data_IF_531848925930
#
_entry.id   IF_531848925930
#
_cell.length_a   1.000
_cell.length_b   1.000
_cell.length_c   1.000
_cell.angle_alpha   90.00
_cell.angle_beta   90.00
_cell.angle_gamma   90.00
#
_symmetry.space_group_name_H-M   'P 1'
#
loop_
_entity.id
_entity.type
_entity.pdbx_description
1 polymer ?
#
# COMPACT_ATOMS: atom_id res chain seq x y z
N UNK A 1 -3.41 -20.46 -26.23
CA UNK A 1 -3.81 -20.62 -24.14
C UNK A 1 -4.19 -19.17 -24.53
N UNK A 2 -5.17 -18.88 -23.70
CA UNK A 2 -5.22 -17.45 -22.96
C UNK A 2 -4.83 -17.49 -21.66
N UNK A 3 -4.39 -16.42 -21.25
CA UNK A 3 -3.97 -16.12 -19.88
C UNK A 3 -4.73 -14.98 -19.19
N UNK A 4 -5.42 -15.80 -17.91
CA UNK A 4 -6.07 -14.41 -16.95
C UNK A 4 -4.77 -13.49 -16.92
N UNK A 5 -5.12 -12.36 -16.39
CA UNK A 5 -4.43 -11.55 -16.03
C UNK A 5 -5.15 -10.88 -15.08
N UNK A 6 -4.10 -10.45 -13.66
CA UNK A 6 -3.82 -9.88 -12.57
C UNK A 6 -3.55 -8.65 -12.18
N UNK A 7 -4.08 -8.12 -11.66
CA UNK A 7 -3.24 -6.70 -11.31
C UNK A 7 -2.35 -6.98 -10.27
N UNK A 8 -1.13 -6.36 -10.31
CA UNK A 8 -0.23 -7.03 -9.31
C UNK A 8 -0.16 -5.12 -8.47
N UNK A 9 -0.38 -5.00 -7.68
CA UNK A 9 -0.30 -3.87 -6.00
C UNK A 9 0.71 -3.84 -5.08
N UNK A 10 1.51 -3.00 -5.49
CA UNK A 10 2.95 -2.80 -4.09
C UNK A 10 2.33 -1.56 -3.02
N UNK A 11 2.81 -2.16 -2.57
CA UNK A 11 2.37 -1.35 -1.32
C UNK A 11 3.46 -1.27 -0.14
N UNK A 12 3.80 -0.17 0.61
CA UNK A 12 4.30 0.14 1.48
C UNK A 12 4.19 0.84 2.69
N UNK A 13 4.82 -0.36 3.46
CA UNK A 13 4.58 -0.33 5.18
C UNK A 13 5.98 0.13 5.58
N UNK A 14 5.87 1.85 6.01
CA UNK A 14 7.02 2.62 6.33
C UNK A 14 6.89 2.57 7.73
N UNK A 15 7.25 2.25 8.53
CA UNK A 15 7.22 1.79 10.01
C UNK A 15 8.79 2.57 10.90
N UNK A 16 8.11 3.14 11.89
CA UNK A 16 9.23 3.61 13.03
C UNK A 16 8.41 3.74 14.45
N UNK A 17 8.69 3.48 14.65
CA UNK A 17 8.66 3.20 16.76
C UNK A 17 7.07 2.97 16.55
N UNK A 18 6.90 1.82 15.79
CA UNK A 18 5.59 1.02 16.11
C UNK A 18 4.36 2.19 15.19
N UNK A 19 4.94 2.85 14.41
CA UNK A 19 3.41 3.58 13.45
C UNK A 19 4.07 3.44 12.15
N UNK A 20 3.19 3.74 11.51
CA UNK A 20 3.02 3.31 9.59
C UNK A 20 2.32 5.05 9.53
N UNK A 21 2.60 5.14 7.93
CA UNK A 21 3.25 6.47 7.17
C UNK A 21 1.48 5.95 6.68
N UNK A 22 0.51 6.68 6.81
CA UNK A 22 -0.87 6.55 5.95
C UNK A 22 -1.50 7.81 5.22
N UNK A 23 -1.74 7.35 4.02
CA UNK A 23 -2.49 8.43 2.73
C UNK A 23 -3.91 8.76 3.45
N UNK A 24 -4.33 9.63 3.06
CA UNK A 24 -6.11 9.76 2.83
C UNK A 24 -6.13 10.26 1.51
N UNK A 25 -6.98 9.25 1.06
CA UNK A 25 -7.66 9.97 -0.48
C UNK A 25 -8.41 10.40 -0.19
N UNK A 26 -8.28 11.25 -1.13
CA UNK A 26 -9.38 12.30 -0.99
C UNK A 26 -9.27 13.01 -2.74
N UNK A 27 -8.98 12.90 -3.89
CA UNK A 27 -8.78 13.33 -5.11
C UNK A 27 -9.18 12.07 -6.33
N UNK A 28 -9.09 11.51 -5.61
CA UNK A 28 -9.17 9.99 -6.05
C UNK A 28 -10.21 9.46 -7.01
N UNK A 29 -10.57 8.57 -7.99
CA UNK A 29 -11.06 8.29 -8.81
C UNK A 29 -12.29 7.10 -7.98
N UNK A 30 -11.37 6.09 -7.16
CA UNK A 30 -11.84 5.59 -6.45
C UNK A 30 -11.66 5.64 -4.40
N UNK A 31 -12.25 4.93 -3.88
CA UNK A 31 -12.30 4.74 -2.29
C UNK A 31 -11.53 6.14 -1.92
N UNK A 32 -12.02 7.29 -2.46
CA UNK A 32 -11.75 8.57 -1.77
C UNK A 32 -12.23 8.21 -0.18
N UNK A 33 -12.25 9.49 1.10
CA UNK A 33 -12.33 9.59 2.16
C UNK A 33 -12.04 8.47 3.25
N UNK A 34 -10.93 8.04 2.25
CA UNK A 34 -10.01 6.60 3.09
C UNK A 34 -9.00 6.32 3.56
N UNK A 35 -8.33 5.79 4.65
CA UNK A 35 -6.90 5.47 4.92
C UNK A 35 -5.88 4.94 4.16
N UNK A 36 -4.98 4.74 3.72
CA UNK A 36 -4.59 3.63 2.53
C UNK A 36 -2.89 3.77 2.86
N UNK A 37 -2.34 2.47 2.02
CA UNK A 37 -0.77 2.93 2.14
C UNK A 37 -0.19 3.62 1.03
N UNK A 38 1.28 3.79 1.00
CA UNK A 38 1.30 4.53 -0.40
C UNK A 38 1.62 3.24 -1.08
N UNK A 39 1.41 3.49 -2.45
CA UNK A 39 0.94 2.23 -3.21
C UNK A 39 1.12 2.56 -4.73
N UNK A 40 1.20 1.32 -5.49
CA UNK A 40 1.15 1.45 -7.15
C UNK A 40 0.85 0.13 -7.95
N UNK A 41 0.28 0.61 -8.93
CA UNK A 41 0.66 -0.62 -10.20
C UNK A 41 1.72 -0.75 -10.16
N UNK A 42 1.96 -2.08 -10.48
CA UNK A 42 3.36 -2.60 -11.22
C UNK A 42 2.97 -2.34 -12.46
N UNK A 43 4.24 -2.02 -13.28
CA UNK A 43 4.19 -1.38 -14.74
C UNK A 43 5.17 -2.53 -15.10
N UNK A 44 4.67 -2.86 -16.86
CA UNK A 44 5.34 -3.79 -17.52
C UNK A 44 6.75 -3.54 -17.72
N UNK A 45 7.81 -4.46 -17.56
CA UNK A 45 9.31 -4.41 -17.39
C UNK A 45 10.11 -3.57 -16.02
N UNK A 46 8.37 -3.71 -15.16
CA UNK A 46 9.28 -3.14 -13.65
C UNK A 46 9.33 -4.29 -12.59
N UNK A 47 10.21 -4.36 -12.00
CA UNK A 47 10.47 -5.09 -10.74
C UNK A 47 9.36 -4.73 -9.31
N UNK A 48 9.18 -5.06 -8.48
CA UNK A 48 8.17 -5.08 -7.66
C UNK A 48 9.03 -3.97 -6.94
N UNK A 49 10.15 -4.30 -6.70
CA UNK A 49 10.96 -3.04 -5.69
C UNK A 49 11.02 -1.88 -6.26
N UNK A 50 11.15 -2.21 -7.31
CA UNK A 50 11.35 -0.84 -8.16
C UNK A 50 10.44 -0.13 -8.07
N UNK A 51 9.29 -0.64 -8.30
CA UNK A 51 8.08 0.05 -8.42
C UNK A 51 7.78 0.84 -6.93
N UNK A 52 7.85 0.29 -5.94
CA UNK A 52 7.85 0.40 -4.29
C UNK A 52 8.35 1.56 -4.17
N UNK A 53 10.02 1.27 -4.36
CA UNK A 53 11.13 2.50 -4.47
C UNK A 53 10.59 3.69 -5.22
N UNK A 54 10.16 3.75 -6.61
CA UNK A 54 9.66 4.49 -7.31
C UNK A 54 8.30 5.40 -6.83
N UNK A 55 7.72 4.55 -6.23
CA UNK A 55 6.12 5.32 -5.62
C UNK A 55 5.84 6.12 -4.31
N UNK A 56 6.99 5.31 -3.89
CA UNK A 56 7.65 6.34 -2.65
C UNK A 56 7.98 7.45 -2.34
N UNK A 57 8.64 7.48 -3.96
CA UNK A 57 9.54 8.98 -4.15
C UNK A 57 8.21 10.09 -4.97
N UNK A 58 7.81 9.49 -5.75
CA UNK A 58 6.21 10.29 -6.03
C UNK A 58 5.58 10.40 -4.90
N UNK A 59 4.86 9.47 -3.91
CA UNK A 59 3.49 9.90 -3.41
C UNK A 59 4.33 10.61 -1.76
N UNK A 60 5.25 10.07 -1.48
CA UNK A 60 5.87 10.92 -0.31
C UNK A 60 7.08 11.52 -0.08
N UNK A 61 8.00 11.49 -0.93
CA UNK A 61 8.81 12.28 -1.47
C UNK A 61 10.51 11.78 -0.92
N UNK A 62 10.54 10.31 -0.17
CA UNK A 62 11.23 10.19 0.48
C UNK A 62 12.27 9.26 -1.23
N UNK A 63 13.30 8.59 -0.56
CA UNK A 63 14.49 7.91 -1.36
C UNK A 63 14.85 6.54 -0.25
N UNK A 64 14.15 5.70 -0.86
CA UNK A 64 14.58 4.12 -0.56
C UNK A 64 15.51 3.20 -1.30
N UNK A 65 16.22 2.63 -0.59
CA UNK A 65 17.55 1.52 -1.15
C UNK A 65 16.95 0.62 -1.48
N UNK A 66 17.26 -0.21 -2.64
CA UNK A 66 16.60 -1.65 -2.68
C UNK A 66 17.15 -2.53 -1.55
N UNK A 67 18.52 -2.22 -0.57
CA UNK A 67 19.09 -3.16 0.74
C UNK A 67 17.93 -2.77 1.84
N UNK A 68 17.31 -2.12 2.08
CA UNK A 68 15.62 -1.09 2.66
C UNK A 68 15.23 -1.77 2.72
N UNK A 69 14.35 -2.53 1.42
CA UNK A 69 13.10 -2.65 1.31
C UNK A 69 13.21 -4.04 1.07
N UNK A 70 11.73 -4.97 2.19
CA UNK A 70 11.98 -6.02 2.28
C UNK A 70 10.39 -6.97 1.75
N UNK A 71 9.64 -7.99 1.33
CA UNK A 71 8.69 -8.25 1.29
C UNK A 71 7.87 -8.69 2.67
N UNK A 72 7.11 -8.11 3.25
CA UNK A 72 6.50 -8.55 4.52
C UNK A 72 5.12 -9.28 4.80
N UNK A 73 4.04 -8.62 3.46
CA UNK A 73 3.15 -9.62 3.39
C UNK A 73 2.42 -9.72 2.17
N UNK A 74 1.88 -10.99 1.26
CA UNK A 74 1.16 -11.06 0.51
C UNK A 74 -0.17 -11.66 0.52
N UNK A 75 -0.67 -10.47 0.32
CA UNK A 75 -2.80 -10.84 0.09
C UNK A 75 -2.95 -10.91 -1.16
N UNK A 76 -3.78 -12.00 -1.36
CA UNK A 76 -4.59 -12.14 -2.29
C UNK A 76 -5.87 -11.81 -2.24
N UNK A 77 -6.62 -11.09 -3.09
CA UNK A 77 -8.12 -10.46 -2.83
C UNK A 77 -9.08 -10.81 -4.04
N UNK A 78 -10.34 -11.33 -3.61
CA UNK A 78 -11.23 -10.91 -4.46
C UNK A 78 -12.34 -10.48 -3.49
N UNK A 79 -12.68 -8.97 -4.23
CA UNK A 79 -13.87 -8.47 -4.01
C UNK A 79 -14.82 -7.78 -4.73
N UNK A 80 -15.84 -6.64 -4.61
CA UNK A 80 -16.77 -5.75 -5.54
C UNK A 80 -15.59 -4.66 -5.30
N UNK A 81 -15.70 -3.83 -6.18
CA UNK A 81 -15.09 -2.73 -6.30
C UNK A 81 -16.38 -1.76 -5.84
N UNK A 82 -15.94 -0.21 -5.77
CA UNK A 82 -16.97 0.39 -5.68
C UNK A 82 -18.43 0.75 -7.09
N UNK A 83 -17.45 0.42 -8.10
CA UNK A 83 -18.38 -0.20 -9.20
C UNK A 83 -19.32 -1.38 -9.39
N UNK A 84 -19.47 -2.04 -8.78
CA UNK A 84 -19.85 -3.34 -8.39
C UNK A 84 -19.37 -4.35 -9.52
N UNK A 85 -17.92 -4.32 -9.93
CA UNK A 85 -16.74 -5.19 -10.47
C UNK A 85 -16.33 -5.95 -9.76
N UNK A 86 -16.26 -7.31 -10.18
CA UNK A 86 -15.40 -8.32 -9.47
C UNK A 86 -14.31 -8.27 -9.72
N UNK A 87 -13.45 -8.01 -8.94
CA UNK A 87 -12.19 -8.14 -8.74
C UNK A 87 -11.17 -9.46 -8.21
N UNK A 88 -10.17 -9.63 -8.62
CA UNK A 88 -9.16 -10.65 -8.34
C UNK A 88 -8.03 -10.07 -8.27
N UNK A 89 -7.44 -9.53 -7.04
CA UNK A 89 -5.72 -8.85 -7.24
C UNK A 89 -4.73 -9.54 -6.61
N UNK A 90 -3.66 -9.44 -6.69
CA UNK A 90 -2.72 -9.70 -5.45
C UNK A 90 -1.52 -8.62 -4.80
N UNK A 91 -1.47 -8.32 -3.51
CA UNK A 91 -1.22 -7.10 -3.29
C UNK A 91 -0.07 -7.51 -2.62
N UNK A 92 1.01 -6.97 -3.02
CA UNK A 92 2.74 -7.03 -2.09
C UNK A 92 3.00 -6.32 -1.02
N UNK A 93 2.61 -6.26 0.23
CA UNK A 93 3.01 -5.32 1.08
C UNK A 93 4.72 -5.26 1.68
N UNK A 94 5.67 -4.51 1.21
CA UNK A 94 6.90 -4.20 1.27
C UNK A 94 7.20 -3.80 2.57
N UNK A 95 7.93 -3.77 3.59
CA UNK A 95 8.43 -3.00 4.81
C UNK A 95 9.43 -2.24 4.12
N UNK A 96 9.81 -1.03 5.45
CA UNK A 96 11.09 -0.63 5.03
C UNK A 96 11.36 0.69 6.33
N UNK A 97 11.82 0.82 6.87
CA UNK A 97 12.46 1.70 8.15
C UNK A 97 13.59 2.43 8.27
N UNK A 98 14.07 2.66 7.09
CA UNK A 98 15.19 3.69 6.78
C UNK A 98 15.04 4.12 5.60
N UNK A 99 15.22 5.72 5.26
CA UNK A 99 15.18 6.05 3.86
C UNK A 99 15.53 7.27 3.97
N UNK A 100 15.75 8.16 2.96
CA UNK A 100 16.27 9.59 2.66
C UNK A 100 15.60 10.01 2.74
N UNK A 101 15.70 11.79 3.12
CA UNK A 101 14.72 12.53 2.75
C UNK A 101 13.72 12.91 3.69
N UNK A 102 12.44 13.50 3.57
CA UNK A 102 11.71 14.06 4.44
C UNK A 102 10.00 13.44 4.13
N UNK A 103 9.15 12.79 4.98
CA UNK A 103 8.03 12.68 4.49
C UNK A 103 7.64 14.16 4.37
N UNK A 104 6.68 13.76 2.74
CA UNK A 104 5.94 14.90 2.84
C UNK A 104 4.69 14.53 1.90
N UNK A 105 3.55 15.13 1.63
CA UNK A 105 2.92 14.87 0.98
C UNK A 105 3.00 15.31 -0.45
N UNK A 106 3.63 14.31 -1.24
CA UNK A 106 4.05 14.83 -2.63
C UNK A 106 2.96 14.94 -3.39
N UNK A 107 1.85 14.57 -3.48
CA UNK A 107 1.01 14.48 -4.45
C UNK A 107 -0.57 15.17 -4.03
N UNK A 108 -0.35 16.93 -3.62
CA UNK A 108 -1.27 17.08 -2.73
C UNK A 108 -2.90 17.40 -4.06
N UNK A 109 -2.63 16.72 -5.18
CA UNK A 109 -3.95 17.42 -6.11
C UNK A 109 -4.58 15.67 -5.57
N UNK A 110 -4.04 14.59 -4.95
CA UNK A 110 -4.35 13.05 -5.14
C UNK A 110 -4.88 12.94 -3.79
N UNK A 111 -3.92 13.76 -2.67
CA UNK A 111 -4.50 12.65 -1.28
C UNK A 111 -3.97 14.27 -0.29
N UNK A 112 -5.67 14.13 0.54
CA UNK A 112 -5.62 15.33 1.32
C UNK A 112 -4.32 15.76 2.39
N UNK A 113 -4.13 14.68 2.87
CA UNK A 113 -2.98 14.62 3.88
C UNK A 113 -2.60 13.25 3.87
N UNK A 114 -1.25 13.15 5.03
CA UNK A 114 -0.72 12.44 5.08
C UNK A 114 -0.25 11.96 6.78
N UNK A 115 -0.26 11.09 7.62
CA UNK A 115 -0.12 10.87 8.67
C UNK A 115 0.81 9.86 8.79
N UNK A 116 1.72 9.85 10.27
CA UNK A 116 2.18 8.58 10.90
C UNK A 116 1.12 8.64 11.74
N UNK A 117 0.51 6.75 12.14
CA UNK A 117 -0.60 6.73 13.26
C UNK A 117 0.38 5.33 13.81
N UNK A 118 -0.44 5.28 14.73
CA UNK A 118 0.10 3.43 15.13
C UNK A 118 -0.47 2.27 15.11
N UNK A 119 0.47 1.18 14.27
CA UNK A 119 -0.33 0.01 13.38
C UNK A 119 -1.43 -0.55 14.96
N UNK A 120 -1.01 -0.34 16.00
CA UNK A 120 -2.36 -0.87 16.76
C UNK A 120 -3.45 -0.51 16.77
N UNK A 121 -3.66 0.73 16.34
CA UNK A 121 -4.56 1.98 16.49
C UNK A 121 -5.01 2.41 14.78
N UNK A 122 -5.17 1.59 13.92
CA UNK A 122 -5.69 1.70 12.58
C UNK A 122 -6.83 2.72 12.55
N UNK A 123 -7.25 3.77 12.18
CA UNK A 123 -7.92 4.90 11.54
C UNK A 123 -8.95 3.75 10.74
N UNK A 124 -10.36 4.20 11.36
CA UNK A 124 -11.53 3.35 11.18
C UNK A 124 -11.81 3.30 9.94
N UNK A 125 -11.82 4.24 8.81
CA UNK A 125 -11.71 4.55 7.87
C UNK A 125 -10.57 4.10 6.40
N UNK A 126 -9.89 2.93 7.55
CA UNK A 126 -8.98 2.23 6.42
C UNK A 126 -9.62 1.46 5.50
N UNK A 127 -9.14 1.40 4.44
CA UNK A 127 -9.53 0.18 3.39
C UNK A 127 -9.64 -0.94 3.52
N UNK A 128 -10.55 -1.85 3.82
CA UNK A 128 -10.42 -3.45 4.43
C UNK A 128 -9.28 -4.02 3.89
N UNK A 129 -8.90 -4.37 2.81
CA UNK A 129 -8.37 -4.84 2.23
C UNK A 129 -6.46 -4.81 3.20
N UNK A 130 -6.40 -3.06 3.12
CA UNK A 130 -5.10 -2.87 3.50
C UNK A 130 -4.97 -3.07 5.13
N UNK A 131 -6.41 -3.11 6.05
CA UNK A 131 -6.95 -3.14 7.44
C UNK A 131 -6.12 -4.62 7.43
N UNK A 132 -6.86 -5.64 6.39
CA UNK A 132 -6.27 -7.04 6.61
C UNK A 132 -5.02 -7.36 6.69
N UNK A 133 -4.22 -7.09 5.63
CA UNK A 133 -2.51 -6.71 5.30
C UNK A 133 -2.01 -6.21 6.40
N UNK A 134 -2.40 -5.18 7.32
CA UNK A 134 -1.77 -4.94 8.36
C UNK A 134 -1.46 -5.45 9.57
N UNK A 135 -2.90 -5.94 9.70
CA UNK A 135 -3.19 -7.13 10.73
C UNK A 135 -2.28 -8.33 10.69
N UNK A 136 -2.34 -8.68 9.59
CA UNK A 136 -1.34 -9.69 9.17
C UNK A 136 0.17 -9.40 9.56
N UNK A 137 0.52 -8.06 9.10
CA UNK A 137 1.71 -7.90 9.63
C UNK A 137 1.60 -7.69 11.03
N UNK A 138 1.12 -7.01 11.98
CA UNK A 138 1.22 -6.66 13.18
C UNK A 138 1.39 -8.40 14.06
N UNK A 139 0.64 -9.24 13.40
CA UNK A 139 0.15 -10.77 13.70
C UNK A 139 1.52 -11.45 13.46
N UNK A 140 2.32 -10.82 12.79
CA UNK A 140 3.68 -11.66 12.33
C UNK A 140 3.14 -12.79 11.21
N UNK A 141 2.24 -12.25 10.31
CA UNK A 141 2.01 -13.86 8.93
C UNK A 141 2.12 -12.94 7.79
N UNK A 142 3.05 -13.55 6.74
CA UNK A 142 3.27 -13.48 5.93
C UNK A 142 2.49 -13.23 4.47
N UNK A 143 1.53 -14.66 5.16
CA UNK A 143 0.40 -14.65 3.78
C UNK A 143 -1.23 -14.42 4.46
N UNK A 144 -2.28 -13.74 3.08
CA UNK A 144 -3.72 -13.78 3.93
C UNK A 144 -4.19 -13.08 2.91
N UNK A 145 -5.77 -14.02 2.98
CA UNK A 145 -6.71 -13.59 2.10
C UNK A 145 -7.75 -13.19 2.16
N UNK A 146 -8.28 -12.41 1.25
CA UNK A 146 -9.33 -11.58 1.65
C UNK A 146 -10.22 -11.73 0.79
N UNK A 147 -11.21 -12.13 1.13
CA UNK A 147 -13.03 -12.45 0.50
C UNK A 147 -13.98 -11.72 0.55
N UNK A 148 -14.58 -10.94 -0.21
CA UNK A 148 -15.90 -9.97 0.05
C UNK A 148 -17.20 -10.60 -1.10
#
# INVERSE_FOLDING_TARGET
>A
MTLDMYPLIVNLILEREGKIVMIYREHTKVYQHAYALPAGKVEKGESLKHNIIREAKEEIGITLHPDDVSLAVTLWAKYNNEAGDNIEDVGFFFKASRYEGEVINAEPHKHGHIKWVSLNELPENTLTFTRVALEAYRDGRDYVEYVD
#
